data_IF_581132227079
#
_entry.id   IF_581132227079
#
_cell.length_a   1.000
_cell.length_b   1.000
_cell.length_c   1.000
_cell.angle_alpha   90.00
_cell.angle_beta   90.00
_cell.angle_gamma   90.00
#
_symmetry.space_group_name_H-M   'P 1'
#
loop_
_entity.id
_entity.type
_entity.pdbx_description
1 polymer ?
#
# COMPACT_ATOMS: atom_id res chain seq x y z
N UNK A 1 -34.33 -10.29 -19.07
CA UNK A 1 -33.00 -9.88 -19.68
C UNK A 1 -32.02 -9.44 -18.54
N UNK A 2 -30.94 -10.72 -18.08
CA UNK A 2 -29.65 -10.11 -17.01
C UNK A 2 -28.39 -9.64 -17.58
N UNK A 3 -28.22 -8.28 -17.11
CA UNK A 3 -26.85 -7.48 -17.81
C UNK A 3 -25.83 -8.13 -16.83
N UNK A 4 -25.02 -8.29 -17.31
CA UNK A 4 -23.37 -8.26 -16.39
C UNK A 4 -22.61 -7.38 -16.55
N UNK A 5 -21.98 -6.67 -16.05
CA UNK A 5 -21.06 -5.80 -16.06
C UNK A 5 -20.12 -5.87 -17.12
N UNK A 6 -19.62 -6.79 -17.81
CA UNK A 6 -19.04 -6.98 -19.09
C UNK A 6 -19.84 -6.57 -20.53
N UNK A 7 -21.27 -7.06 -20.62
CA UNK A 7 -22.62 -6.66 -21.32
C UNK A 7 -22.78 -5.05 -21.38
N UNK A 8 -22.44 -4.57 -20.06
CA UNK A 8 -22.85 -3.00 -19.65
C UNK A 8 -21.68 -2.27 -19.86
N UNK A 9 -20.49 -2.48 -19.79
CA UNK A 9 -19.00 -1.99 -20.12
C UNK A 9 -19.07 -2.05 -21.94
N UNK A 10 -18.99 -3.11 -22.36
CA UNK A 10 -18.98 -2.76 -24.01
C UNK A 10 -20.68 -2.41 -24.58
N UNK A 11 -21.36 -2.07 -24.32
CA UNK A 11 -22.69 -1.06 -24.45
C UNK A 11 -22.28 0.18 -24.21
N UNK A 12 -21.52 0.29 -23.15
CA UNK A 12 -21.03 1.99 -22.88
C UNK A 12 -20.14 2.63 -23.09
N UNK A 13 -19.26 1.76 -24.55
CA UNK A 13 -18.43 2.36 -25.45
C UNK A 13 -19.21 3.59 -26.26
N UNK A 14 -20.71 3.09 -26.74
CA UNK A 14 -20.90 4.00 -27.61
C UNK A 14 -21.22 5.61 -26.75
N UNK A 15 -21.54 6.29 -27.85
CA UNK A 15 -21.14 7.61 -27.66
C UNK A 15 -23.08 8.08 -26.71
N UNK A 16 -23.64 7.84 -27.34
CA UNK A 16 -25.06 8.91 -27.21
C UNK A 16 -26.17 7.09 -26.34
N UNK A 17 -26.59 7.88 -25.75
CA UNK A 17 -27.91 6.90 -24.45
C UNK A 17 -28.60 6.23 -25.72
N UNK A 18 -28.82 6.62 -26.77
CA UNK A 18 -29.80 5.69 -28.07
C UNK A 18 -28.94 4.49 -28.58
N UNK A 19 -27.80 5.03 -28.76
CA UNK A 19 -26.91 4.09 -29.24
C UNK A 19 -26.65 2.83 -28.31
N UNK A 20 -26.12 3.33 -26.81
CA UNK A 20 -25.58 2.59 -25.64
C UNK A 20 -27.46 1.52 -25.53
N UNK A 21 -28.61 2.07 -25.52
CA UNK A 21 -29.99 1.23 -25.76
C UNK A 21 -30.01 -0.35 -27.08
N UNK A 22 -29.66 0.13 -28.17
CA UNK A 22 -29.50 -0.50 -29.18
C UNK A 22 -28.46 -1.87 -28.75
N UNK A 23 -26.92 -1.20 -28.48
CA UNK A 23 -25.74 -2.18 -28.15
C UNK A 23 -26.18 -2.96 -27.18
N UNK A 24 -27.04 -2.23 -26.20
CA UNK A 24 -27.08 -3.60 -25.12
C UNK A 24 -28.44 -4.55 -25.29
N UNK A 25 -29.59 -4.04 -26.20
CA UNK A 25 -30.42 -4.80 -26.84
C UNK A 25 -29.73 -6.41 -27.65
N UNK A 26 -29.05 -5.52 -28.43
CA UNK A 26 -27.88 -6.31 -29.42
C UNK A 26 -27.33 -7.34 -28.83
N UNK A 27 -26.45 -7.08 -27.93
CA UNK A 27 -25.47 -7.68 -26.67
C UNK A 27 -26.14 -8.85 -26.18
N UNK A 28 -27.52 -8.58 -25.68
CA UNK A 28 -28.52 -9.27 -24.89
C UNK A 28 -29.34 -10.35 -25.98
N UNK A 29 -29.52 -9.94 -26.96
CA UNK A 29 -30.72 -10.47 -28.14
C UNK A 29 -29.58 -11.56 -28.90
N UNK A 30 -28.77 -11.06 -29.18
CA UNK A 30 -27.79 -11.92 -30.33
C UNK A 30 -27.09 -10.85 -31.43
N UNK A 31 -26.28 -11.54 -32.42
CA UNK A 31 -26.19 -10.59 -33.17
C UNK A 31 -26.86 -10.42 -34.60
N UNK A 32 -27.83 -10.99 -34.62
CA UNK A 32 -29.36 -10.63 -35.78
C UNK A 32 -29.68 -9.43 -35.64
N UNK A 33 -29.95 -9.21 -33.80
CA UNK A 33 -30.56 -7.88 -33.84
C UNK A 33 -30.62 -6.66 -34.59
N UNK A 34 -31.25 -6.40 -35.65
CA UNK A 34 -31.05 -5.36 -36.38
C UNK A 34 -31.53 -4.01 -36.26
N UNK A 35 -31.07 -2.87 -36.53
CA UNK A 35 -31.94 -1.72 -36.61
C UNK A 35 -33.52 -1.17 -36.84
N UNK A 36 -33.40 -2.00 -37.58
CA UNK A 36 -35.06 -1.87 -37.88
C UNK A 36 -36.45 -3.09 -37.21
N UNK A 37 -35.86 -3.91 -36.30
CA UNK A 37 -36.73 -4.41 -35.23
C UNK A 37 -36.32 -3.50 -34.17
N UNK A 38 -34.64 -2.87 -33.46
CA UNK A 38 -34.63 -2.01 -32.78
C UNK A 38 -35.58 -0.65 -33.40
N UNK A 39 -36.15 -0.39 -34.25
CA UNK A 39 -36.83 1.28 -34.36
C UNK A 39 -38.37 0.77 -34.32
N UNK A 40 -38.76 -0.56 -34.09
CA UNK A 40 -39.91 -1.33 -33.88
C UNK A 40 -40.52 -1.56 -32.26
N UNK A 41 -39.37 -1.32 -31.32
CA UNK A 41 -39.74 -1.65 -30.46
C UNK A 41 -40.29 -0.23 -29.39
N UNK A 42 -41.49 -0.71 -28.61
CA UNK A 42 -41.85 0.49 -27.75
C UNK A 42 -40.09 0.24 -26.85
N UNK A 43 -39.89 1.63 -27.03
CA UNK A 43 -38.93 1.57 -25.99
C UNK A 43 -38.93 1.54 -24.41
N UNK A 44 -39.64 2.48 -24.18
CA UNK A 44 -40.15 2.92 -22.88
C UNK A 44 -40.62 1.53 -22.50
N UNK A 45 -41.63 0.75 -22.48
CA UNK A 45 -41.74 -0.49 -22.11
C UNK A 45 -40.65 -1.47 -21.74
N UNK A 46 -39.59 -1.22 -22.59
CA UNK A 46 -38.27 -2.40 -22.94
C UNK A 46 -37.54 -1.96 -21.87
N UNK A 47 -37.12 -0.78 -21.86
CA UNK A 47 -36.55 -0.18 -20.56
C UNK A 47 -37.11 -0.43 -19.32
N UNK A 48 -38.33 -0.23 -19.23
CA UNK A 48 -38.91 -1.09 -17.72
C UNK A 48 -39.09 -1.82 -17.50
N UNK A 49 -38.98 -2.83 -18.59
CA UNK A 49 -39.01 -4.29 -18.51
C UNK A 49 -37.40 -4.54 -18.09
N UNK A 50 -36.48 -3.76 -18.48
CA UNK A 50 -34.76 -3.81 -18.39
C UNK A 50 -34.61 -3.41 -16.57
N UNK A 51 -35.49 -2.28 -16.05
CA UNK A 51 -34.91 -2.10 -15.26
C UNK A 51 -35.50 -2.56 -14.16
N UNK A 52 -37.11 -3.73 -13.96
CA UNK A 52 -38.04 -4.41 -13.02
C UNK A 52 -36.65 -5.94 -13.27
N UNK A 53 -36.52 -6.42 -14.68
CA UNK A 53 -35.77 -7.83 -14.62
C UNK A 53 -34.02 -7.52 -13.80
N UNK A 54 -33.15 -5.81 -14.01
CA UNK A 54 -32.44 -5.78 -13.32
C UNK A 54 -32.20 -5.13 -11.74
N UNK A 55 -33.42 -5.20 -11.35
CA UNK A 55 -33.52 -4.50 -10.01
C UNK A 55 -32.78 -3.47 -9.79
N UNK A 56 -33.27 -2.39 -10.70
CA UNK A 56 -32.54 -0.65 -11.12
C UNK A 56 -33.21 0.13 -10.44
N UNK A 57 -34.67 -0.57 -10.34
CA UNK A 57 -35.55 0.72 -9.45
C UNK A 57 -34.99 1.87 -8.39
N UNK A 58 -34.04 1.67 -7.67
CA UNK A 58 -33.67 2.19 -6.45
C UNK A 58 -32.95 3.31 -6.96
N UNK A 59 -32.01 3.12 -8.78
CA UNK A 59 -31.20 3.99 -8.92
C UNK A 59 -31.86 4.62 -10.16
N UNK A 60 -33.09 4.26 -10.90
CA UNK A 60 -34.07 4.91 -11.91
C UNK A 60 -34.81 5.74 -11.55
N UNK A 61 -34.04 7.09 -12.22
CA UNK A 61 -35.10 8.13 -12.00
C UNK A 61 -35.07 9.27 -13.53
N UNK A 62 -36.09 9.30 -13.85
CA UNK A 62 -36.60 10.41 -15.15
C UNK A 62 -36.24 11.71 -14.84
N UNK A 63 -36.68 12.02 -13.47
CA UNK A 63 -36.64 13.44 -13.47
C UNK A 63 -35.21 14.28 -13.38
N UNK A 64 -34.41 13.40 -12.75
CA UNK A 64 -32.62 13.71 -13.32
C UNK A 64 -31.96 13.67 -14.45
N UNK A 65 -32.47 13.07 -14.96
CA UNK A 65 -32.12 12.62 -16.95
C UNK A 65 -32.85 13.01 -17.94
N UNK A 66 -32.08 13.83 -19.03
CA UNK A 66 -32.47 13.92 -20.16
C UNK A 66 -33.70 13.45 -21.13
N UNK A 67 -33.62 12.28 -20.66
CA UNK A 67 -34.53 11.23 -21.15
C UNK A 67 -34.48 9.98 -20.55
N UNK A 68 -35.48 8.80 -21.04
CA UNK A 68 -35.38 7.57 -20.46
C UNK A 68 -34.11 6.78 -20.50
N UNK A 69 -33.81 6.93 -22.03
CA UNK A 69 -32.37 6.10 -22.02
C UNK A 69 -31.23 6.61 -21.36
N UNK A 70 -30.93 7.53 -20.97
CA UNK A 70 -30.01 8.35 -19.98
C UNK A 70 -30.33 7.63 -18.77
N UNK A 71 -31.50 7.68 -17.83
CA UNK A 71 -32.18 7.43 -16.86
C UNK A 71 -31.42 6.06 -16.56
N UNK A 72 -31.61 4.78 -17.97
CA UNK A 72 -31.70 3.95 -17.51
C UNK A 72 -29.83 3.50 -17.53
N UNK A 73 -28.84 4.36 -18.48
CA UNK A 73 -27.30 4.50 -18.38
C UNK A 73 -27.10 4.68 -17.44
N UNK A 74 -27.74 6.07 -16.62
CA UNK A 74 -26.89 6.39 -15.52
C UNK A 74 -27.55 5.32 -14.08
N UNK A 75 -28.67 4.73 -14.30
CA UNK A 75 -29.09 3.69 -13.55
C UNK A 75 -28.03 2.15 -13.29
N UNK A 76 -27.96 1.58 -14.38
CA UNK A 76 -26.85 0.46 -14.77
C UNK A 76 -25.65 1.14 -14.17
N UNK A 77 -25.17 2.36 -14.68
CA UNK A 77 -23.67 2.96 -13.93
C UNK A 77 -23.68 3.14 -12.51
N UNK A 78 -24.66 3.12 -12.23
CA UNK A 78 -24.77 3.30 -10.33
C UNK A 78 -25.12 2.39 -9.75
N UNK A 79 -25.51 1.44 -10.46
CA UNK A 79 -25.91 0.17 -9.66
C UNK A 79 -24.32 -0.62 -9.17
N UNK A 80 -23.54 -1.20 -11.17
CA UNK A 80 -22.37 -1.96 -11.21
C UNK A 80 -21.12 -1.08 -10.40
N UNK A 81 -21.46 0.74 -10.00
CA UNK A 81 -20.53 1.35 -9.29
C UNK A 81 -20.68 1.01 -7.26
N UNK A 82 -22.08 0.95 -7.32
CA UNK A 82 -22.05 0.27 -6.02
C UNK A 82 -21.77 -1.05 -5.75
N UNK A 83 -21.88 -2.07 -6.57
CA UNK A 83 -21.68 -3.65 -6.09
C UNK A 83 -20.14 -3.54 -6.25
N UNK A 84 -19.34 -2.57 -7.36
CA UNK A 84 -18.19 -2.74 -6.94
C UNK A 84 -17.43 -1.91 -5.56
N UNK A 85 -18.11 -1.37 -5.21
CA UNK A 85 -17.62 -0.40 -4.01
C UNK A 85 -18.27 -1.65 -2.86
N UNK A 86 -19.10 -1.89 -3.06
CA UNK A 86 -19.23 -3.38 -1.75
C UNK A 86 -18.21 -4.10 -1.72
N UNK A 87 -17.82 -4.95 -2.93
CA UNK A 87 -16.58 -5.96 -2.91
C UNK A 87 -15.44 -5.19 -2.74
N UNK A 88 -15.00 -3.88 -2.80
CA UNK A 88 -13.98 -3.04 -2.34
C UNK A 88 -13.83 -3.20 -1.32
N UNK A 89 -15.14 -2.63 -0.34
CA UNK A 89 -14.77 -2.56 1.13
C UNK A 89 -14.73 -3.81 1.75
N UNK A 90 -15.25 -4.83 1.48
CA UNK A 90 -15.04 -6.16 1.74
C UNK A 90 -13.79 -6.63 1.49
N UNK A 91 -13.57 -6.59 0.49
CA UNK A 91 -12.17 -7.19 -0.03
C UNK A 91 -11.01 -6.38 0.75
N UNK A 92 -10.94 -5.23 0.97
CA UNK A 92 -10.55 -3.96 1.60
C UNK A 92 -10.06 -4.17 3.22
N UNK A 93 -11.60 -5.07 3.83
CA UNK A 93 -11.38 -5.02 4.82
C UNK A 93 -10.86 -6.56 5.40
N UNK A 94 -10.91 -8.21 4.44
CA UNK A 94 -10.31 -8.97 4.66
C UNK A 94 -9.01 -8.69 4.60
N UNK A 95 -7.90 -7.81 3.01
CA UNK A 95 -7.15 -7.69 3.13
C UNK A 95 -6.51 -7.06 4.82
N UNK A 96 -7.21 -5.79 4.73
CA UNK A 96 -6.41 -5.46 6.49
C UNK A 96 -6.52 -6.34 7.27
N UNK A 97 -7.43 -7.08 7.70
CA UNK A 97 -7.35 -7.86 9.04
C UNK A 97 -6.44 -9.01 8.53
N UNK A 98 -5.90 -9.52 7.41
CA UNK A 98 -5.07 -10.44 7.12
C UNK A 98 -3.52 -9.32 7.74
N UNK A 99 -3.07 -8.22 7.27
CA UNK A 99 -1.87 -7.94 7.72
C UNK A 99 -2.24 -6.96 9.11
N UNK A 100 -2.71 -6.75 9.70
CA UNK A 100 -2.54 -6.49 10.68
C UNK A 100 -2.79 -7.44 11.91
N UNK A 101 -3.36 -8.92 11.46
CA UNK A 101 -3.30 -10.00 12.23
C UNK A 101 -1.90 -11.03 12.34
N UNK A 102 -0.98 -10.63 10.65
CA UNK A 102 0.44 -10.64 11.10
C UNK A 102 1.19 -9.85 11.25
N UNK A 103 0.78 -8.35 11.36
CA UNK A 103 1.55 -7.76 11.76
C UNK A 103 1.63 -7.81 13.26
N UNK A 104 0.31 -7.93 13.77
CA UNK A 104 0.26 -8.14 15.29
C UNK A 104 1.61 -9.16 16.02
N UNK A 105 1.26 -10.29 15.35
CA UNK A 105 1.84 -11.35 15.49
C UNK A 105 3.40 -11.27 15.61
N UNK A 106 3.96 -11.16 14.58
CA UNK A 106 5.44 -9.90 14.88
C UNK A 106 5.57 -9.51 15.28
N UNK A 107 5.41 -8.37 15.68
CA UNK A 107 5.13 -7.32 16.71
C UNK A 107 5.73 -7.44 18.01
N UNK A 108 4.60 -8.88 18.42
CA UNK A 108 4.64 -9.44 19.87
C UNK A 108 5.69 -10.19 20.09
N UNK A 109 6.32 -11.13 18.67
CA UNK A 109 7.22 -11.77 18.77
C UNK A 109 8.28 -10.92 18.82
N UNK A 110 8.70 -9.23 18.59
CA UNK A 110 9.82 -8.70 18.73
C UNK A 110 9.48 -8.23 19.77
N UNK A 111 8.27 -8.31 20.52
CA UNK A 111 8.24 -7.15 22.11
C UNK A 111 8.87 -8.26 23.34
N UNK A 112 8.71 -9.81 22.81
CA UNK A 112 9.63 -10.88 24.34
C UNK A 112 10.80 -10.75 23.56
N UNK A 113 11.30 -10.98 22.63
CA UNK A 113 13.06 -11.21 21.63
C UNK A 113 13.88 -9.68 23.13
N UNK A 114 12.67 -8.08 22.66
CA UNK A 114 13.31 -6.88 23.09
C UNK A 114 13.62 -6.87 24.57
N UNK A 115 12.37 -7.35 25.59
CA UNK A 115 12.90 -7.77 26.64
C UNK A 115 12.24 -6.43 27.17
N UNK A 116 11.74 -5.23 26.33
CA UNK A 116 11.53 -3.97 27.33
C UNK A 116 10.58 -2.98 26.49
N UNK A 117 9.39 -3.27 26.43
CA UNK A 117 8.67 -2.05 25.71
C UNK A 117 8.72 -0.76 26.29
N UNK A 118 8.89 -0.39 27.29
CA UNK A 118 9.15 1.22 27.77
C UNK A 118 10.39 1.63 27.32
N UNK A 119 11.61 0.79 26.67
CA UNK A 119 12.38 1.55 26.00
C UNK A 119 12.32 1.24 24.41
N UNK A 120 11.60 0.50 23.83
CA UNK A 120 11.25 0.36 22.65
C UNK A 120 10.05 1.80 22.29
N UNK A 121 9.50 2.23 23.06
CA UNK A 121 8.72 3.10 23.07
C UNK A 121 9.12 4.56 22.84
N UNK A 122 10.42 4.84 24.03
CA UNK A 122 11.58 5.69 23.97
C UNK A 122 12.13 5.88 22.70
N UNK A 123 12.63 4.59 22.40
CA UNK A 123 13.24 4.80 20.99
C UNK A 123 12.32 5.24 19.85
N UNK A 124 11.68 4.95 19.95
CA UNK A 124 10.52 5.53 18.74
C UNK A 124 10.40 7.12 18.80
N UNK A 125 10.06 7.37 20.27
CA UNK A 125 9.40 8.65 20.46
C UNK A 125 11.18 9.52 19.66
N UNK A 126 12.12 9.30 19.75
CA UNK A 126 13.51 9.86 19.51
C UNK A 126 13.71 9.12 17.66
N UNK A 127 12.69 8.45 16.98
CA UNK A 127 13.05 8.71 15.65
C UNK A 127 13.70 7.21 15.61
N UNK A 128 13.74 6.58 16.62
CA UNK A 128 14.71 5.10 16.14
C UNK A 128 13.78 3.51 15.86
N UNK A 129 13.39 2.74 14.99
CA UNK A 129 13.23 1.54 15.26
C UNK A 129 14.40 0.49 14.83
N UNK A 130 14.79 0.24 16.09
CA UNK A 130 15.76 -0.97 16.52
C UNK A 130 15.57 -1.98 16.23
N UNK A 131 16.14 -2.92 15.75
CA UNK A 131 16.34 -4.91 16.23
C UNK A 131 16.46 -5.29 17.62
N UNK A 132 15.87 -6.31 17.79
CA UNK A 132 15.87 -6.88 19.82
C UNK A 132 17.36 -6.13 19.94
N UNK A 133 18.30 -6.59 19.62
CA UNK A 133 19.60 -6.68 20.42
C UNK A 133 19.79 -4.82 20.22
N UNK A 134 19.58 -4.06 19.86
CA UNK A 134 19.94 -2.64 19.96
C UNK A 134 19.13 -2.13 20.74
N UNK A 135 17.84 -2.31 21.32
CA UNK A 135 17.12 -2.11 22.45
C UNK A 135 17.07 -2.40 24.02
N UNK A 136 17.97 -4.03 23.80
CA UNK A 136 19.00 -4.67 24.90
C UNK A 136 20.03 -3.51 25.83
N UNK A 137 20.94 -3.15 24.43
CA UNK A 137 21.81 -2.23 24.94
C UNK A 137 21.51 -0.56 25.29
N UNK A 138 19.86 -0.29 24.78
CA UNK A 138 19.65 1.04 25.17
C UNK A 138 19.84 1.24 26.65
N UNK A 139 19.98 2.40 27.12
CA UNK A 139 19.78 2.63 28.40
C UNK A 139 18.87 4.08 28.39
N UNK A 140 17.78 3.90 28.88
CA UNK A 140 17.04 5.19 28.67
C UNK A 140 17.73 6.34 29.76
N UNK A 141 17.90 7.62 28.67
CA UNK A 141 18.56 9.39 29.59
C UNK A 141 19.93 8.80 29.06
N UNK A 142 20.21 8.00 27.41
CA UNK A 142 20.91 8.45 27.16
C UNK A 142 20.47 8.95 25.55
N UNK A 143 21.30 9.56 24.85
CA UNK A 143 21.24 9.63 23.68
C UNK A 143 21.45 8.79 22.74
N UNK A 144 20.78 8.28 21.72
CA UNK A 144 20.44 6.90 21.45
C UNK A 144 22.24 6.26 20.22
N UNK A 145 22.13 7.73 19.46
CA UNK A 145 23.45 7.62 18.50
C UNK A 145 24.91 7.19 18.92
N UNK A 146 24.87 7.74 20.47
CA UNK A 146 26.07 7.69 21.19
C UNK A 146 26.10 6.27 21.94
N UNK A 147 25.29 5.65 21.70
CA UNK A 147 24.92 4.34 22.13
C UNK A 147 25.48 3.38 21.02
N UNK A 148 24.62 3.73 19.71
CA UNK A 148 24.49 2.96 18.75
C UNK A 148 25.71 2.61 17.73
N UNK A 149 26.32 3.78 17.85
CA UNK A 149 27.12 4.44 17.14
C UNK A 149 28.30 3.19 16.95
N UNK A 150 28.61 2.48 18.54
CA UNK A 150 29.39 0.94 18.05
C UNK A 150 28.87 -0.17 16.82
N UNK A 151 28.11 0.07 16.42
CA UNK A 151 27.41 -0.69 15.49
C UNK A 151 27.38 -0.41 13.84
N UNK A 152 28.07 1.25 13.74
CA UNK A 152 28.98 1.32 12.47
C UNK A 152 30.07 0.89 12.37
N UNK A 153 30.46 -0.63 12.92
CA UNK A 153 31.74 -1.62 12.66
C UNK A 153 31.60 -1.82 11.31
N UNK A 154 32.15 -2.06 10.61
CA UNK A 154 32.44 -2.72 9.34
C UNK A 154 32.14 -4.27 9.62
N UNK A 155 32.65 -5.03 10.47
CA UNK A 155 32.51 -6.71 10.68
C UNK A 155 30.95 -6.96 10.69
N UNK A 156 30.46 -5.83 11.97
CA UNK A 156 29.11 -5.90 11.96
C UNK A 156 28.20 -5.89 10.80
N UNK A 157 28.07 -4.83 10.25
CA UNK A 157 27.61 -4.51 9.10
C UNK A 157 27.15 -5.53 7.97
N UNK A 158 28.51 -6.21 7.62
CA UNK A 158 28.50 -6.79 6.82
C UNK A 158 27.64 -8.04 6.87
N UNK A 159 28.12 -8.72 8.32
CA UNK A 159 27.57 -9.78 8.79
C UNK A 159 26.42 -10.22 8.84
N UNK A 160 25.87 -8.81 9.33
CA UNK A 160 24.05 -8.67 9.28
C UNK A 160 23.53 -8.76 7.92
N UNK A 161 23.94 -7.96 6.73
CA UNK A 161 23.49 -8.51 5.72
C UNK A 161 24.10 -9.28 5.16
N UNK A 162 24.85 -10.56 5.80
CA UNK A 162 25.19 -12.20 5.16
C UNK A 162 24.01 -12.42 6.02
N UNK A 163 23.29 -12.46 6.86
CA UNK A 163 22.75 -13.08 7.95
C UNK A 163 21.09 -12.92 7.13
N UNK A 164 20.84 -12.01 6.56
CA UNK A 164 19.48 -10.79 5.98
C UNK A 164 19.48 -12.00 4.50
N UNK A 165 20.51 -11.84 4.03
CA UNK A 165 20.96 -12.85 2.49
C UNK A 165 20.56 -14.21 3.04
N UNK A 166 20.34 -14.50 4.15
CA UNK A 166 19.74 -16.43 4.43
C UNK A 166 18.41 -16.40 4.27
N UNK A 167 17.82 -15.44 4.74
CA UNK A 167 16.04 -15.46 4.61
C UNK A 167 15.90 -15.79 3.14
N UNK A 168 14.53 -16.36 2.62
CA UNK A 168 14.85 -16.80 1.21
C UNK A 168 13.70 -15.50 0.42
N UNK A 169 13.04 -14.99 1.21
CA UNK A 169 12.35 -13.44 0.78
C UNK A 169 13.28 -12.31 0.68
N UNK A 170 14.07 -12.33 0.89
CA UNK A 170 15.44 -11.30 1.17
C UNK A 170 16.91 -11.59 0.21
N UNK A 171 16.90 -12.82 0.02
CA UNK A 171 18.33 -13.86 -0.86
C UNK A 171 18.43 -12.74 -1.95
N UNK A 172 17.40 -12.54 -2.54
CA UNK A 172 17.50 -12.04 -4.29
C UNK A 172 17.79 -10.40 -4.11
N UNK A 173 18.19 -10.11 -3.05
CA UNK A 173 18.70 -8.65 -2.49
C UNK A 173 19.39 -8.57 -1.73
N UNK A 174 20.65 -9.56 -1.93
CA UNK A 174 21.94 -9.90 -1.05
C UNK A 174 23.10 -8.85 -1.64
N UNK A 175 23.29 -8.80 -2.91
CA UNK A 175 24.17 -8.15 -3.63
C UNK A 175 24.06 -6.60 -2.97
N UNK A 176 22.64 -6.05 -3.14
CA UNK A 176 22.35 -4.56 -3.11
C UNK A 176 22.60 -4.42 -1.80
N UNK A 177 22.01 -5.23 -1.24
CA UNK A 177 22.55 -4.71 0.55
C UNK A 177 24.04 -4.96 0.93
N UNK A 178 24.52 -5.74 0.28
CA UNK A 178 26.27 -5.76 0.06
C UNK A 178 26.86 -4.17 0.11
N UNK A 179 26.26 -3.73 -1.46
CA UNK A 179 26.46 -3.05 -2.06
C UNK A 179 26.85 -1.37 -1.18
N UNK A 180 25.06 -1.28 -0.64
CA UNK A 180 24.59 -0.01 0.28
C UNK A 180 25.94 -0.29 1.40
N UNK A 181 26.47 -1.19 2.34
CA UNK A 181 27.78 -1.11 3.12
C UNK A 181 28.65 -0.71 2.89
N UNK A 182 29.46 -1.34 1.53
CA UNK A 182 30.63 -0.74 0.87
C UNK A 182 30.80 0.51 0.35
N UNK A 183 28.79 1.13 -0.12
CA UNK A 183 29.31 2.47 -0.30
C UNK A 183 29.08 3.23 1.17
N UNK A 184 28.51 3.17 2.35
CA UNK A 184 28.76 3.76 3.14
C UNK A 184 30.33 3.69 3.62
N UNK A 185 31.50 2.97 3.44
CA UNK A 185 32.32 3.07 4.52
C UNK A 185 33.45 3.16 3.24
N UNK A 186 32.84 3.46 1.87
CA UNK A 186 33.27 4.70 0.68
C UNK A 186 33.36 6.64 0.78
N UNK A 187 32.96 6.36 2.53
CA UNK A 187 32.26 7.74 2.17
C UNK A 187 30.80 8.59 1.28
N UNK A 188 30.30 7.59 0.89
CA UNK A 188 29.41 8.11 -0.25
C UNK A 188 28.16 7.42 1.01
N UNK A 189 27.48 8.18 2.12
CA UNK A 189 26.56 7.97 3.48
C UNK A 189 25.14 8.01 2.48
N UNK A 190 25.22 9.40 1.58
CA UNK A 190 23.99 9.93 0.95
C UNK A 190 23.58 8.40 -0.17
N UNK A 191 24.89 8.10 -1.15
CA UNK A 191 24.14 7.16 -1.79
C UNK A 191 23.70 5.59 -0.73
N UNK A 192 24.20 5.59 0.13
CA UNK A 192 23.56 4.15 0.94
C UNK A 192 21.95 4.60 1.37
N UNK A 193 22.46 5.95 1.94
CA UNK A 193 20.89 5.98 2.46
C UNK A 193 20.01 6.28 1.54
N UNK A 194 20.15 6.54 0.30
CA UNK A 194 18.87 6.54 -0.89
C UNK A 194 18.46 5.14 -1.50
N UNK A 195 19.59 4.10 -1.55
CA UNK A 195 19.40 2.76 -1.42
C UNK A 195 18.81 2.32 -0.56
N UNK A 196 19.13 2.34 0.96
CA UNK A 196 18.17 1.91 2.37
C UNK A 196 16.65 2.43 2.20
N UNK A 197 16.66 3.29 1.71
CA UNK A 197 15.25 4.17 1.42
C UNK A 197 14.06 2.75 0.60
N UNK A 198 14.65 2.84 -0.33
CA UNK A 198 14.14 1.67 -1.74
C UNK A 198 14.22 0.13 -1.19
N UNK A 199 14.83 -0.13 -0.30
CA UNK A 199 15.35 -1.39 0.00
C UNK A 199 14.47 -1.71 1.18
N UNK A 200 14.23 -0.33 2.03
CA UNK A 200 12.98 -0.72 3.33
C UNK A 200 11.11 -0.87 2.55
N UNK A 201 11.50 0.10 1.52
CA UNK A 201 9.90 -0.32 0.84
C UNK A 201 9.95 -1.73 0.15
N UNK A 202 11.05 -2.60 -0.79
CA UNK A 202 11.14 -3.51 -1.39
C UNK A 202 10.65 -4.79 -0.45
N UNK A 203 11.26 -4.42 1.22
CA UNK A 203 11.14 -5.29 2.24
C UNK A 203 9.89 -5.34 2.94
N UNK A 204 8.80 -4.50 3.12
CA UNK A 204 7.42 -4.30 3.68
C UNK A 204 6.85 -4.92 2.71
N UNK A 205 6.76 -4.49 1.42
CA UNK A 205 6.48 -5.24 0.34
C UNK A 205 6.36 -6.99 0.20
N UNK A 206 7.55 -7.32 -0.15
CA UNK A 206 7.70 -8.59 0.12
C UNK A 206 7.38 -9.62 1.35
N UNK A 207 7.35 -9.24 2.96
CA UNK A 207 6.78 -9.15 4.09
C UNK A 207 5.23 -9.56 4.36
N UNK A 208 4.91 -8.16 4.21
CA UNK A 208 3.87 -8.01 4.11
C UNK A 208 2.41 -7.48 3.72
N UNK A 209 2.50 -7.49 1.96
CA UNK A 209 1.78 -7.44 0.65
C UNK A 209 1.67 -9.02 -0.31
N UNK A 210 3.35 -8.94 -0.44
CA UNK A 210 3.41 -10.15 -1.45
C UNK A 210 2.45 -11.35 -0.80
N UNK A 211 2.77 -11.73 0.46
CA UNK A 211 2.08 -12.88 1.66
C UNK A 211 0.75 -13.06 1.84
N UNK A 212 -0.08 -11.48 1.47
CA UNK A 212 -1.49 -11.06 1.63
C UNK A 212 -2.15 -12.30 0.72
N UNK A 213 -2.89 -12.97 1.13
CA UNK A 213 -4.06 -13.89 0.21
C UNK A 213 -5.13 -12.95 -0.58
N UNK A 214 -5.24 -11.45 -0.18
CA UNK A 214 -6.08 -11.08 -0.37
C UNK A 214 -5.31 -10.06 -1.71
N UNK A 215 -4.45 -9.92 -1.88
CA UNK A 215 -3.78 -8.52 -2.57
C UNK A 215 -3.79 -8.95 -4.27
N UNK A 216 -4.26 -10.21 -4.59
CA UNK A 216 -4.77 -10.07 -6.13
C UNK A 216 -6.01 -9.51 -6.33
N UNK A 217 -7.38 -9.67 -5.34
CA UNK A 217 -8.39 -9.34 -5.48
C UNK A 217 -8.31 -7.66 -5.81
N UNK A 218 -7.67 -7.12 -4.44
CA UNK A 218 -7.65 -5.75 -4.20
C UNK A 218 -6.77 -5.15 -5.52
N UNK A 219 -5.48 -5.76 -6.13
CA UNK A 219 -5.06 -5.22 -7.13
C UNK A 219 -5.95 -5.10 -8.87
N UNK A 220 -7.16 -6.26 -8.95
CA UNK A 220 -7.76 -6.04 -9.65
C UNK A 220 -9.08 -5.11 -9.44
N UNK A 221 -9.28 -4.63 -8.29
CA UNK A 221 -10.23 -3.64 -8.06
C UNK A 221 -9.62 -2.74 -8.28
N UNK A 222 -8.65 -2.35 -8.05
CA UNK A 222 -7.76 -1.00 -7.92
C UNK A 222 -7.56 -0.63 -9.71
N UNK A 223 -7.04 -1.75 -10.27
CA UNK A 223 -7.48 -1.16 -12.21
C UNK A 223 -8.77 -0.99 -12.45
N UNK A 224 -9.74 -1.67 -11.99
CA UNK A 224 -10.90 -1.28 -12.12
C UNK A 224 -11.60 0.10 -11.80
N UNK A 225 -10.57 0.55 -10.55
CA UNK A 225 -11.03 2.17 -9.74
C UNK A 225 -10.01 3.10 -10.06
N UNK A 226 -9.11 2.88 -10.57
CA UNK A 226 -7.93 3.93 -10.50
C UNK A 226 -7.37 4.28 -9.53
N UNK A 227 -7.57 3.74 -8.47
CA UNK A 227 -7.20 4.01 -6.75
C UNK A 227 -5.85 3.74 -6.44
N UNK A 228 -5.57 4.74 -5.42
CA UNK A 228 -3.83 4.74 -5.04
C UNK A 228 -4.18 3.21 -3.72
N UNK A 229 -3.62 2.40 -3.52
CA UNK A 229 -3.73 0.69 -2.53
C UNK A 229 -2.78 1.57 -1.20
N UNK A 230 -2.52 0.97 -0.69
CA UNK A 230 -1.83 0.94 0.92
C UNK A 230 -0.42 1.28 0.83
N UNK A 231 -0.16 1.93 0.96
CA UNK A 231 1.39 2.55 0.49
C UNK A 231 2.12 2.00 1.69
N UNK A 232 3.40 2.16 1.11
CA UNK A 232 4.51 1.69 2.69
C UNK A 232 4.88 2.68 3.89
N UNK A 233 4.39 3.62 3.46
CA UNK A 233 3.47 4.54 4.92
C UNK A 233 2.75 4.17 5.85
N UNK A 234 1.52 3.81 4.51
CA UNK A 234 0.61 2.81 5.48
C UNK A 234 1.15 1.35 6.85
N UNK A 235 1.80 0.65 5.95
CA UNK A 235 2.32 -0.32 6.63
C UNK A 235 3.28 0.05 7.68
N UNK A 236 4.37 1.18 7.90
CA UNK A 236 5.19 1.64 8.57
C UNK A 236 4.63 2.38 9.89
N UNK A 237 3.43 3.62 9.09
CA UNK A 237 2.22 4.01 10.46
C UNK A 237 1.87 2.85 11.57
N UNK A 238 1.03 1.85 10.63
CA UNK A 238 0.52 0.93 11.56
C UNK A 238 1.91 -0.35 12.32
N UNK A 239 3.05 -0.18 12.19
CA UNK A 239 4.01 -1.18 13.01
C UNK A 239 4.44 0.12 13.72
N UNK A 240 4.31 1.55 13.87
CA UNK A 240 4.66 2.50 14.68
C UNK A 240 3.87 2.76 15.85
N UNK A 241 2.76 2.69 15.67
CA UNK A 241 1.38 3.13 16.21
C UNK A 241 1.21 2.16 16.95
N UNK A 242 1.99 0.35 16.61
CA UNK A 242 1.81 -0.78 17.72
C UNK A 242 2.68 -0.85 18.49
N UNK A 243 4.15 0.08 18.06
CA UNK A 243 5.46 -0.08 18.91
C UNK A 243 5.22 1.10 20.09
N UNK A 244 4.23 2.32 20.03
CA UNK A 244 3.99 3.39 21.01
C UNK A 244 3.40 3.25 20.99
N UNK A 245 2.21 2.70 21.35
CA UNK A 245 0.76 2.05 22.25
C UNK A 245 0.05 3.64 22.03
N UNK A 246 -0.30 4.15 21.17
CA UNK A 246 -1.66 4.97 20.27
C UNK A 246 -0.92 6.38 20.25
N UNK A 247 0.23 6.69 19.71
CA UNK A 247 0.77 8.26 19.31
C UNK A 247 -0.13 8.41 18.02
N UNK A 248 -0.26 7.15 17.03
CA UNK A 248 -0.38 7.68 15.71
C UNK A 248 0.32 8.54 14.88
N UNK A 249 1.07 9.02 15.38
CA UNK A 249 2.42 9.53 14.73
C UNK A 249 3.32 9.10 13.84
N UNK A 250 3.70 9.48 12.20
CA UNK A 250 4.45 9.15 11.46
C UNK A 250 5.60 10.05 11.90
N UNK A 251 6.87 8.81 12.31
CA UNK A 251 8.30 9.00 12.33
C UNK A 251 8.35 10.69 11.06
N UNK A 252 8.73 11.23 11.73
CA UNK A 252 9.11 12.37 10.96
C UNK A 252 10.44 12.18 9.77
N UNK A 253 10.49 11.27 9.65
CA UNK A 253 11.27 10.32 8.38
C UNK A 253 10.54 9.89 7.60
N UNK A 254 9.19 9.80 7.66
CA UNK A 254 8.58 9.35 6.99
C UNK A 254 7.67 9.95 6.54
N UNK A 255 6.75 10.79 7.35
CA UNK A 255 5.76 11.83 7.12
C UNK A 255 5.67 12.57 6.02
N UNK A 256 4.43 12.82 5.32
CA UNK A 256 4.99 13.91 4.24
C UNK A 256 4.79 15.73 4.13
N UNK A 257 6.28 16.24 3.77
CA UNK A 257 6.20 17.61 3.84
C UNK A 257 5.97 18.13 2.54
N UNK A 258 5.46 19.53 2.78
CA UNK A 258 5.31 20.25 1.17
C UNK A 258 6.92 20.40 0.87
N UNK A 259 7.41 20.62 -0.15
CA UNK A 259 8.77 21.00 -0.59
C UNK A 259 8.90 22.37 -0.29
N UNK A 260 7.98 23.37 -0.52
CA UNK A 260 8.14 24.49 0.52
C UNK A 260 8.56 25.05 1.67
N UNK A 261 7.85 24.08 2.60
CA UNK A 261 8.26 24.67 3.87
C UNK A 261 9.33 23.40 4.43
N UNK A 262 10.54 22.86 3.40
CA UNK A 262 11.32 22.03 3.65
C UNK A 262 12.47 22.47 4.35
N UNK A 263 12.54 22.46 5.49
CA UNK A 263 14.80 23.44 5.58
C UNK A 263 15.31 21.70 5.50
N UNK A 264 16.58 21.79 4.68
CA UNK A 264 17.29 21.14 4.30
C UNK A 264 18.78 21.13 5.88
N UNK A 265 18.07 20.89 6.94
CA UNK A 265 18.98 20.60 7.84
C UNK A 265 19.53 19.72 8.42
N UNK A 266 19.74 18.63 7.42
CA UNK A 266 20.32 17.36 7.48
C UNK A 266 19.26 16.36 7.83
N UNK A 267 18.51 16.70 8.85
CA UNK A 267 17.42 15.55 9.13
C UNK A 267 16.89 14.99 8.13
N UNK A 268 16.36 13.49 8.76
CA UNK A 268 15.92 12.50 7.21
C UNK A 268 14.57 12.99 7.33
N UNK A 269 14.22 12.86 6.24
CA UNK A 269 12.90 12.81 5.46
C UNK A 269 12.80 12.13 4.37
N UNK A 270 12.46 10.93 4.27
CA UNK A 270 11.83 10.05 3.02
C UNK A 270 11.60 10.63 1.41
N UNK A 271 10.43 11.72 1.68
CA UNK A 271 10.16 12.56 0.65
C UNK A 271 10.91 13.54 0.25
N UNK A 272 11.78 14.20 1.23
CA UNK A 272 12.55 15.32 0.86
C UNK A 272 13.92 14.92 -0.04
N UNK A 273 14.03 13.60 0.51
CA UNK A 273 15.17 12.62 -0.13
C UNK A 273 15.13 12.13 -1.24
N UNK A 274 14.26 11.51 -1.21
CA UNK A 274 13.96 10.73 -2.61
C UNK A 274 13.40 11.63 -3.63
N UNK A 275 12.82 12.74 -3.41
CA UNK A 275 12.67 13.93 -4.96
C UNK A 275 13.86 14.70 -4.66
N UNK A 276 15.12 14.32 -4.34
CA UNK A 276 16.46 15.09 -4.47
C UNK A 276 16.32 16.87 -3.75
N UNK A 277 15.61 17.12 -2.53
CA UNK A 277 15.12 18.46 -2.30
C UNK A 277 15.62 18.15 -0.86
N UNK A 278 16.37 17.28 -0.28
CA UNK A 278 17.05 17.39 0.76
C UNK A 278 18.65 16.93 0.26
N UNK A 279 19.59 17.29 0.94
CA UNK A 279 20.88 16.99 0.35
C UNK A 279 22.00 16.99 0.85
N UNK A 280 21.56 17.33 2.24
CA UNK A 280 22.51 17.32 3.74
C UNK A 280 22.56 16.31 4.69
N UNK A 281 21.87 15.07 4.26
CA UNK A 281 21.37 14.53 5.14
C UNK A 281 21.87 12.62 4.98
N UNK A 282 23.52 13.24 4.57
CA UNK A 282 24.32 12.04 4.46
C UNK A 282 25.31 11.93 5.94
N UNK A 283 25.14 11.61 7.14
CA UNK A 283 25.33 11.41 8.39
C UNK A 283 25.49 9.66 8.61
N UNK A 284 26.02 9.61 9.18
CA UNK A 284 26.18 8.04 10.50
C UNK A 284 24.71 7.61 10.98
N UNK A 285 24.39 9.11 11.49
CA UNK A 285 23.70 8.75 12.43
C UNK A 285 21.68 8.58 11.39
N UNK A 286 21.80 8.73 10.45
CA UNK A 286 20.63 8.50 9.17
C UNK A 286 20.85 7.18 8.69
N UNK A 287 22.53 7.17 8.22
CA UNK A 287 22.40 5.62 8.00
C UNK A 287 22.21 5.05 8.65
N UNK A 288 22.78 4.74 10.24
CA UNK A 288 22.44 3.83 11.07
C UNK A 288 20.90 3.95 11.60
N UNK A 289 20.05 4.65 11.52
CA UNK A 289 18.87 5.15 11.70
C UNK A 289 17.95 3.94 10.86
N UNK A 290 18.27 4.26 9.41
CA UNK A 290 18.24 3.29 8.22
C UNK A 290 18.10 1.86 8.00
N UNK A 291 19.84 1.37 8.28
CA UNK A 291 20.09 0.60 8.45
C UNK A 291 19.03 -0.75 9.68
N UNK A 292 19.27 0.15 11.10
CA UNK A 292 18.47 -0.35 12.07
C UNK A 292 16.87 -0.94 11.46
N UNK A 293 16.57 0.40 10.96
CA UNK A 293 14.91 0.21 10.54
C UNK A 293 14.78 -1.35 9.44
N UNK A 294 15.81 -1.13 8.36
CA UNK A 294 15.64 -2.12 7.50
C UNK A 294 16.20 -3.77 8.73
N UNK A 295 17.00 -4.05 9.26
CA UNK A 295 17.20 -5.07 10.41
C UNK A 295 15.98 -5.52 11.06
N UNK A 296 15.68 -4.44 11.82
CA UNK A 296 13.94 -4.42 12.51
C UNK A 296 12.99 -5.19 11.66
N UNK A 297 12.50 -4.58 10.15
CA UNK A 297 11.95 -5.62 9.57
C UNK A 297 11.88 -6.61 8.89
N UNK A 298 13.47 -7.16 8.56
CA UNK A 298 13.97 -7.93 8.26
C UNK A 298 13.81 -9.39 9.28
N UNK A 299 13.49 -8.46 10.99
CA UNK A 299 13.58 -9.25 11.81
C UNK A 299 12.13 -9.87 11.69
N UNK A 300 10.98 -8.77 11.90
CA UNK A 300 9.64 -9.21 11.49
C UNK A 300 9.10 -9.92 10.77
N UNK A 301 9.64 -10.00 9.62
CA UNK A 301 9.79 -10.72 8.12
C UNK A 301 10.23 -12.56 8.78
N UNK A 302 11.14 -12.55 9.64
CA UNK A 302 11.44 -13.78 9.85
C UNK A 302 10.74 -14.86 10.71
N UNK A 303 9.86 -13.84 11.68
CA UNK A 303 8.87 -14.32 12.64
C UNK A 303 7.33 -14.78 11.79
N UNK A 304 7.88 -14.63 10.35
CA UNK A 304 6.66 -14.54 9.49
C UNK A 304 6.85 -15.92 8.77
N UNK A 305 8.19 -16.07 8.17
CA UNK A 305 8.49 -16.84 7.22
C UNK A 305 9.25 -18.41 7.63
N UNK A 306 9.88 -18.00 8.88
CA UNK A 306 10.01 -19.44 9.41
C UNK A 306 9.21 -20.29 10.32
N UNK A 307 7.80 -20.32 9.82
CA UNK A 307 6.54 -21.42 10.14
C UNK A 307 6.57 -22.28 9.08
#
# INVERSE_FOLDING_TARGET
>A
MRITEDIFQKAEKEGSAREFLFSLLKLLKGKDFSRKEFKSLNHEKVILEIVKENNLEPFFSISGSKNIYNALRKALREKFRRETEREWKSSLKNWRYEFERVLTFSISCYFIESGSFEKIRLLVLEDWIVPSYAVKEYSPGKEPFSVFKQFLDREFLFSRVKQFSSFSFLSHRGKILEDIVKSYFYGMAELSIYALFVQIEGVLWDIFVKGNPFESDIEELIRKRNRKFITVQYALKLIIEKLSGNSGKVPSVFDWVKFVDFKDDGTLNRNAVLHGISVNFGTDENFLKLFFLLDFLVSLGSYIHER
#
